data_IF_145271158396
#
_entry.id   IF_145271158396
#
_cell.length_a   1.000
_cell.length_b   1.000
_cell.length_c   1.000
_cell.angle_alpha   90.00
_cell.angle_beta   90.00
_cell.angle_gamma   90.00
#
_symmetry.space_group_name_H-M   'P 1'
#
loop_
_entity.id
_entity.type
_entity.pdbx_description
1 polymer ?
#
# COMPACT_ATOMS: atom_id res chain seq x y z
N UNK A 1 -24.65 0.42 -9.99
CA UNK A 1 -23.59 -0.71 -9.51
C UNK A 1 -24.25 -1.47 -8.23
N UNK A 2 -24.25 -2.69 -8.92
CA UNK A 2 -24.25 -3.83 -8.18
C UNK A 2 -23.32 -4.88 -7.43
N UNK A 3 -23.93 -5.36 -6.42
CA UNK A 3 -22.98 -5.93 -6.08
C UNK A 3 -23.60 -7.51 -5.06
N UNK A 4 -22.76 -8.50 -5.14
CA UNK A 4 -23.07 -9.66 -4.48
C UNK A 4 -21.70 -9.84 -2.96
N UNK A 5 -22.45 -10.08 -1.42
CA UNK A 5 -21.47 -10.49 -0.04
C UNK A 5 -21.33 -11.76 -0.62
N UNK A 6 -20.04 -11.69 -0.68
CA UNK A 6 -18.82 -13.25 -0.64
C UNK A 6 -17.97 -13.67 0.66
N UNK A 7 -18.25 -14.52 1.34
CA UNK A 7 -17.02 -14.85 2.18
C UNK A 7 -15.60 -14.77 2.47
N UNK A 8 -15.40 -15.06 0.70
CA UNK A 8 -14.18 -14.76 0.51
C UNK A 8 -13.59 -14.46 -1.30
N UNK A 9 -12.55 -14.29 -1.68
CA UNK A 9 -12.73 -14.53 -2.90
C UNK A 9 -12.70 -13.16 -4.23
N UNK A 10 -13.07 -13.22 -5.18
CA UNK A 10 -13.83 -12.37 -5.83
C UNK A 10 -14.66 -11.91 -5.96
N UNK A 11 -14.94 -10.40 -5.40
CA UNK A 11 -16.52 -9.81 -5.80
C UNK A 11 -16.98 -9.62 -6.90
N UNK A 12 -18.28 -10.15 -6.75
CA UNK A 12 -19.40 -10.40 -7.98
C UNK A 12 -19.76 -9.07 -7.99
N UNK A 13 -19.48 -7.95 -8.88
CA UNK A 13 -19.63 -6.70 -9.06
C UNK A 13 -20.25 -6.71 -10.72
N UNK A 14 -21.67 -5.73 -11.01
CA UNK A 14 -21.63 -5.60 -11.94
C UNK A 14 -22.17 -3.96 -12.10
N UNK A 15 -21.91 -3.19 -13.38
CA UNK A 15 -21.84 -1.75 -13.38
C UNK A 15 -22.55 -1.25 -14.93
N UNK A 16 -23.39 -1.04 -14.72
CA UNK A 16 -23.99 -0.16 -16.11
C UNK A 16 -23.22 1.24 -16.64
N UNK A 17 -22.28 1.05 -15.90
CA UNK A 17 -21.52 2.74 -16.39
C UNK A 17 -20.47 2.15 -16.69
N UNK A 18 -20.20 2.40 -18.33
CA UNK A 18 -18.97 2.04 -19.02
C UNK A 18 -18.36 3.88 -19.17
N UNK A 19 -17.57 3.93 -18.05
CA UNK A 19 -16.24 5.01 -18.48
C UNK A 19 -15.68 5.29 -20.33
N UNK A 20 -16.08 6.35 -20.73
CA UNK A 20 -15.53 6.77 -21.74
C UNK A 20 -14.89 7.78 -21.61
N UNK A 21 -13.18 7.36 -22.42
CA UNK A 21 -13.19 8.75 -22.82
C UNK A 21 -11.78 9.19 -21.66
N UNK A 22 -11.70 9.04 -20.29
CA UNK A 22 -10.89 9.64 -19.68
C UNK A 22 -9.58 9.30 -19.56
N UNK A 23 -8.77 10.49 -19.62
CA UNK A 23 -7.40 9.94 -19.90
C UNK A 23 -6.48 9.38 -18.27
N UNK A 24 -5.38 8.79 -18.56
CA UNK A 24 -4.94 8.46 -17.39
C UNK A 24 -4.81 9.20 -16.25
N UNK A 25 -4.53 10.17 -16.70
CA UNK A 25 -4.17 11.37 -15.94
C UNK A 25 -5.39 11.82 -15.32
N UNK A 26 -7.06 11.95 -15.89
CA UNK A 26 -7.98 12.02 -15.38
C UNK A 26 -8.89 10.95 -14.51
N UNK A 27 -7.84 9.90 -14.84
CA UNK A 27 -8.53 8.86 -13.75
C UNK A 27 -7.97 8.66 -12.34
N UNK A 28 -6.68 9.36 -12.52
CA UNK A 28 -5.51 9.22 -11.19
C UNK A 28 -5.83 10.30 -10.69
N UNK A 29 -6.65 11.22 -10.72
CA UNK A 29 -6.91 13.05 -10.32
C UNK A 29 -8.69 12.36 -9.53
N UNK A 30 -9.29 11.92 -10.34
CA UNK A 30 -10.66 11.40 -10.01
C UNK A 30 -10.68 9.94 -9.01
N UNK A 31 -9.81 9.15 -8.80
CA UNK A 31 -9.32 8.40 -7.90
C UNK A 31 -8.93 8.99 -6.23
N UNK A 32 -7.81 9.55 -6.84
CA UNK A 32 -7.41 10.30 -5.69
C UNK A 32 -8.87 11.40 -5.14
N UNK A 33 -9.59 12.33 -5.77
CA UNK A 33 -10.73 12.57 -5.10
C UNK A 33 -11.61 12.33 -4.82
N UNK A 34 -12.45 11.27 -5.32
CA UNK A 34 -13.14 10.32 -4.42
C UNK A 34 -13.09 9.03 -3.86
N UNK A 35 -11.52 8.59 -4.10
CA UNK A 35 -11.69 7.60 -3.29
C UNK A 35 -10.64 7.51 -2.30
N UNK A 36 -9.50 8.30 -2.57
CA UNK A 36 -8.00 8.17 -1.73
C UNK A 36 -8.46 9.17 -0.78
N UNK A 37 -8.69 10.30 -0.72
CA UNK A 37 -9.02 11.46 0.03
C UNK A 37 -10.28 10.91 0.75
N UNK A 38 -11.82 10.80 -0.08
CA UNK A 38 -12.62 10.97 1.13
C UNK A 38 -13.39 9.53 1.99
N UNK A 39 -12.90 8.51 1.56
CA UNK A 39 -12.48 7.17 2.10
C UNK A 39 -11.81 6.72 2.87
N UNK A 40 -10.15 6.65 1.88
CA UNK A 40 -9.35 5.56 2.47
C UNK A 40 -8.41 6.74 3.45
N UNK A 41 -8.30 8.06 3.33
CA UNK A 41 -7.88 9.02 4.25
C UNK A 41 -8.64 8.86 5.90
N UNK A 42 -9.94 8.70 5.73
CA UNK A 42 -10.36 8.85 7.34
C UNK A 42 -9.88 7.29 8.17
N UNK A 43 -10.25 6.48 7.37
CA UNK A 43 -10.29 4.57 7.48
C UNK A 43 -8.62 5.05 8.20
N UNK A 44 -7.47 5.15 6.86
CA UNK A 44 -5.96 5.23 7.88
C UNK A 44 -6.07 6.06 9.17
N UNK A 45 -6.29 7.36 9.05
CA UNK A 45 -6.84 8.52 9.96
C UNK A 45 -6.84 7.83 11.58
N UNK A 46 -7.94 6.94 11.62
CA UNK A 46 -8.19 5.96 12.09
C UNK A 46 -7.49 4.54 12.69
N UNK A 47 -6.85 4.20 12.12
CA UNK A 47 -5.77 3.05 12.01
C UNK A 47 -4.75 3.49 12.74
N UNK A 48 -4.27 4.86 12.29
CA UNK A 48 -3.30 5.77 13.39
C UNK A 48 -3.58 6.23 14.13
N UNK A 49 -4.90 6.34 14.66
CA UNK A 49 -4.62 7.21 15.82
C UNK A 49 -5.19 5.63 16.94
N UNK A 50 -5.90 4.46 16.70
CA UNK A 50 -5.78 3.36 17.62
C UNK A 50 -4.84 2.61 17.55
N UNK A 51 -3.56 2.45 16.58
CA UNK A 51 -2.74 1.35 16.37
C UNK A 51 -1.68 1.96 16.56
N UNK A 52 -1.36 3.23 16.39
CA UNK A 52 -0.25 4.30 16.61
C UNK A 52 0.61 3.79 15.55
N UNK A 53 0.28 3.61 14.47
CA UNK A 53 0.86 3.60 13.01
C UNK A 53 1.20 4.51 12.46
N UNK A 54 2.50 4.83 12.05
CA UNK A 54 2.98 5.73 11.23
C UNK A 54 2.38 5.90 9.94
N UNK A 55 1.72 7.12 9.78
CA UNK A 55 1.01 7.88 8.44
C UNK A 55 1.99 7.43 7.44
N UNK A 56 3.07 7.76 7.01
CA UNK A 56 4.13 7.08 6.18
C UNK A 56 3.94 5.60 5.85
N UNK A 57 3.74 4.89 6.71
CA UNK A 57 3.66 3.43 6.65
C UNK A 57 2.21 3.13 5.86
N UNK A 58 1.43 3.53 6.44
CA UNK A 58 -0.33 3.78 6.41
C UNK A 58 -0.10 3.91 4.43
N UNK A 59 0.17 5.01 4.09
CA UNK A 59 0.06 5.11 2.78
C UNK A 59 1.45 4.74 2.06
N UNK A 60 2.24 4.59 2.39
CA UNK A 60 2.85 3.50 1.62
C UNK A 60 2.38 1.93 1.30
N UNK A 61 1.65 1.43 1.96
CA UNK A 61 0.96 -0.06 1.92
C UNK A 61 -0.45 0.55 0.82
N UNK A 62 -1.04 1.86 1.29
CA UNK A 62 -2.16 2.44 -0.02
C UNK A 62 -1.55 2.34 -1.37
N UNK A 63 -0.40 2.98 -1.55
CA UNK A 63 0.40 2.94 -2.97
C UNK A 63 0.99 1.43 -3.05
N UNK A 64 1.39 0.37 -2.19
CA UNK A 64 1.83 -1.02 -2.56
C UNK A 64 0.60 -1.70 -2.72
N UNK A 65 -0.53 -1.54 -2.64
CA UNK A 65 -1.92 -2.44 -2.68
C UNK A 65 -2.03 -1.90 -4.22
N UNK A 66 -2.19 -0.61 -4.54
CA UNK A 66 -2.63 -0.30 -6.02
C UNK A 66 -1.59 -0.71 -6.97
N UNK A 67 -0.19 -0.56 -6.83
CA UNK A 67 0.50 -0.99 -7.77
C UNK A 67 0.13 -3.02 -7.79
N UNK A 68 0.19 -3.52 -6.84
CA UNK A 68 -0.62 -5.07 -7.04
C UNK A 68 -1.71 -5.10 -7.41
N UNK A 69 -2.61 -4.38 -7.49
CA UNK A 69 -3.77 -4.26 -8.04
C UNK A 69 -3.67 -4.00 -9.60
N UNK A 70 -2.51 -3.14 -9.98
CA UNK A 70 -2.19 -2.84 -11.39
C UNK A 70 -1.95 -3.91 -11.83
N UNK A 71 -0.99 -4.66 -10.97
CA UNK A 71 0.01 -6.27 -11.76
C UNK A 71 -0.94 -7.30 -12.04
N UNK A 72 -2.11 -7.49 -11.30
CA UNK A 72 -3.34 -8.24 -11.68
C UNK A 72 -4.16 -8.27 -13.04
N UNK A 73 -4.41 -6.48 -12.96
CA UNK A 73 -4.80 -6.18 -13.86
C UNK A 73 -4.58 -6.55 -15.23
N UNK A 74 -3.13 -6.49 -15.23
CA UNK A 74 -2.16 -5.97 -16.26
C UNK A 74 -1.83 -7.57 -16.43
N UNK A 75 -1.91 -8.70 -15.93
CA UNK A 75 -1.77 -10.16 -15.97
C UNK A 75 -3.40 -10.61 -17.06
N UNK A 76 -4.70 -9.49 -16.13
CA UNK A 76 -5.54 -9.96 -17.24
C UNK A 76 -6.16 -9.51 -18.29
N UNK A 77 -5.72 -8.52 -18.20
CA UNK A 77 -5.73 -6.91 -19.34
C UNK A 77 -4.78 -6.83 -19.94
N UNK A 78 -3.79 -7.37 -20.76
CA UNK A 78 -2.34 -6.90 -21.29
C UNK A 78 -1.97 -5.73 -22.05
N UNK A 79 -3.90 -5.87 -22.85
CA UNK A 79 -4.33 -4.38 -23.40
C UNK A 79 -3.94 -3.38 -22.49
N UNK A 80 -4.48 -3.38 -21.22
CA UNK A 80 -4.35 -2.21 -20.06
C UNK A 80 -3.33 -1.98 -19.51
N UNK A 81 -2.32 -2.45 -19.48
CA UNK A 81 -1.44 -2.54 -18.41
C UNK A 81 -0.39 -1.04 -18.37
N UNK A 82 -0.57 -0.79 -19.97
CA UNK A 82 0.45 0.74 -20.01
C UNK A 82 -0.78 1.80 -19.29
N UNK A 83 -1.60 1.78 -19.29
CA UNK A 83 -2.89 2.90 -18.85
C UNK A 83 -2.77 2.70 -17.89
N UNK A 84 -2.81 1.63 -16.76
CA UNK A 84 -2.95 1.00 -15.57
C UNK A 84 -2.06 1.40 -15.05
N UNK A 85 -0.40 1.60 -15.61
CA UNK A 85 0.79 2.42 -15.20
C UNK A 85 0.99 3.82 -15.33
N UNK A 86 0.01 4.27 -15.96
CA UNK A 86 0.42 5.42 -16.13
C UNK A 86 -0.35 5.98 -14.97
N UNK A 87 -1.56 5.77 -14.65
CA UNK A 87 -2.25 6.00 -13.88
C UNK A 87 -2.08 5.98 -12.46
N UNK A 88 -0.85 4.60 -12.18
CA UNK A 88 -0.29 4.83 -10.95
C UNK A 88 0.60 5.50 -10.47
N UNK A 89 1.72 5.98 -11.75
CA UNK A 89 2.67 7.17 -11.98
C UNK A 89 1.99 8.56 -11.72
N UNK A 90 1.06 8.92 -12.17
CA UNK A 90 0.52 10.10 -11.68
C UNK A 90 -0.28 10.20 -10.33
N UNK A 91 -0.78 9.12 -9.76
CA UNK A 91 -0.77 8.99 -8.40
C UNK A 91 0.28 9.00 -7.63
N UNK A 92 1.94 9.05 -7.87
CA UNK A 92 2.71 9.01 -6.83
C UNK A 92 3.33 10.06 -7.10
N UNK A 93 3.29 10.81 -8.53
CA UNK A 93 3.66 12.59 -8.93
C UNK A 93 2.66 13.23 -8.18
N UNK A 94 1.73 12.98 -7.78
CA UNK A 94 0.72 14.50 -7.17
C UNK A 94 -0.39 13.51 -6.27
N UNK A 95 -1.20 14.47 -5.47
CA UNK A 95 -2.81 13.92 -4.50
C UNK A 95 -2.00 13.05 -3.39
N UNK A 96 -2.66 12.40 -2.75
CA UNK A 96 -2.09 12.20 -0.92
C UNK A 96 -1.12 10.91 -1.15
N UNK A 97 -0.79 10.30 -2.81
CA UNK A 97 0.32 9.42 -2.53
C UNK A 97 1.89 9.99 -3.38
N UNK A 98 1.54 11.28 -3.56
CA UNK A 98 2.96 11.62 -4.42
C UNK A 98 3.72 11.24 -3.26
N UNK A 99 4.89 10.89 -3.86
CA UNK A 99 6.07 10.14 -3.04
C UNK A 99 6.12 8.92 -1.81
N UNK A 100 4.54 8.26 -2.40
CA UNK A 100 5.17 6.85 -1.43
C UNK A 100 5.79 5.65 -1.89
N UNK A 101 6.06 5.65 -3.32
CA UNK A 101 7.13 5.37 -3.54
C UNK A 101 6.87 5.62 -5.48
N UNK A 102 8.27 4.20 -5.95
CA UNK A 102 8.42 4.53 -6.69
C UNK A 102 8.06 3.48 -8.21
N UNK A 103 7.98 3.80 -9.03
CA UNK A 103 7.99 2.70 -10.26
C UNK A 103 8.98 2.51 -11.36
N UNK A 104 8.93 1.47 -11.23
CA UNK A 104 10.59 0.71 -12.46
C UNK A 104 10.03 -0.42 -13.18
N UNK A 105 10.70 0.51 -14.49
CA UNK A 105 10.42 -0.79 -16.12
C UNK A 105 10.89 -2.12 -15.81
N UNK A 106 11.32 -2.99 -14.97
CA UNK A 106 11.48 -4.38 -14.23
C UNK A 106 11.35 -4.58 -13.04
N UNK A 107 11.67 -6.03 -12.88
CA UNK A 107 11.32 -6.10 -11.36
C UNK A 107 12.23 -5.92 -10.60
N UNK A 108 11.86 -5.42 -8.98
CA UNK A 108 10.32 -4.98 -8.40
C UNK A 108 9.96 -3.70 -9.43
N UNK A 109 8.53 -4.38 -9.72
CA UNK A 109 7.88 -2.64 -10.93
C UNK A 109 7.52 -1.43 -10.01
N UNK A 110 7.33 -1.73 -8.73
CA UNK A 110 7.45 -1.44 -7.64
C UNK A 110 8.03 -0.85 -6.69
N UNK A 111 8.31 0.15 -6.12
CA UNK A 111 9.04 0.29 -4.81
C UNK A 111 8.80 0.94 -3.78
N UNK A 112 8.43 0.82 -2.55
CA UNK A 112 7.74 1.74 -1.50
C UNK A 112 9.19 2.66 -1.24
N UNK A 113 8.81 4.22 -1.08
CA UNK A 113 9.90 4.97 -0.11
C UNK A 113 9.56 4.89 1.56
N UNK A 114 8.88 3.59 2.12
CA UNK A 114 8.76 3.12 3.19
C UNK A 114 8.60 1.93 3.53
N UNK A 115 9.05 1.53 4.29
CA UNK A 115 8.85 -0.59 5.15
C UNK A 115 7.58 -0.05 5.53
N UNK A 116 7.21 -1.25 5.33
CA UNK A 116 5.97 -1.67 5.54
C UNK A 116 5.73 -2.69 7.18
N UNK A 117 6.97 -2.82 7.24
CA UNK A 117 7.61 -3.75 8.73
C UNK A 117 6.75 -5.02 8.33
N UNK A 118 6.57 -5.59 7.29
CA UNK A 118 5.79 -6.84 7.44
C UNK A 118 7.08 -7.95 7.63
N UNK A 119 8.39 -7.89 7.46
CA UNK A 119 9.57 -8.80 8.11
C UNK A 119 9.31 -8.67 9.49
N UNK A 120 8.53 -8.33 10.35
CA UNK A 120 8.00 -8.30 11.70
C UNK A 120 7.46 -9.50 12.32
N UNK A 121 6.58 -9.96 11.04
CA UNK A 121 5.52 -11.35 11.68
C UNK A 121 6.51 -12.22 11.33
N UNK A 122 5.64 -13.05 12.53
CA UNK A 122 6.63 -14.84 12.62
C UNK A 122 7.03 -14.94 10.82
N UNK A 123 7.89 -15.65 10.90
CA UNK A 123 8.75 -16.16 9.84
C UNK A 123 8.34 -15.46 8.07
N UNK A 124 8.11 -14.07 8.23
CA UNK A 124 8.34 -13.33 7.04
C UNK A 124 9.94 -13.02 7.24
N UNK A 125 10.03 -12.72 5.65
CA UNK A 125 10.89 -12.02 5.10
C UNK A 125 10.75 -10.61 4.67
N UNK A 126 11.13 -10.14 3.67
CA UNK A 126 11.02 -8.49 3.11
C UNK A 126 9.50 -9.12 2.21
N UNK A 127 8.65 -7.82 1.91
CA UNK A 127 7.85 -8.05 0.93
C UNK A 127 7.96 -7.76 -0.45
N UNK A 128 7.43 -8.00 -1.45
CA UNK A 128 7.46 -7.78 -2.79
C UNK A 128 8.06 -5.98 -3.17
N UNK A 129 7.43 -5.56 -2.54
CA UNK A 129 7.66 -3.53 -2.55
C UNK A 129 8.60 -3.31 -1.85
N UNK A 130 9.59 -3.93 -0.67
CA UNK A 130 10.24 -3.37 -0.19
C UNK A 130 10.72 -2.56 -0.14
N UNK A 131 11.58 -1.65 0.41
CA UNK A 131 12.31 -0.56 0.16
C UNK A 131 14.03 -1.37 1.07
N UNK A 132 14.03 -2.23 1.46
CA UNK A 132 14.85 -3.04 2.39
C UNK A 132 15.29 -3.88 1.24
N UNK A 133 16.79 -4.57 1.11
CA UNK A 133 16.75 -5.63 0.08
C UNK A 133 16.67 -6.95 0.90
N UNK A 134 17.15 -6.86 2.37
CA UNK A 134 16.90 -8.05 3.01
C UNK A 134 16.38 -7.37 4.68
N UNK A 135 15.37 -8.67 5.16
CA UNK A 135 15.40 -8.68 6.88
C UNK A 135 16.31 -7.96 7.41
N UNK A 136 16.11 -6.98 8.10
CA UNK A 136 17.06 -6.26 9.46
C UNK A 136 17.23 -7.90 10.55
N UNK A 137 18.32 -8.03 10.31
CA UNK A 137 18.76 -8.86 11.56
C UNK A 137 18.19 -8.42 13.23
N UNK A 138 17.48 -8.79 13.88
CA UNK A 138 17.05 -8.96 15.67
C UNK A 138 18.20 -8.22 15.99
N UNK A 139 18.18 -6.85 16.60
CA UNK A 139 19.49 -6.60 17.58
C UNK A 139 19.99 -7.35 18.41
N UNK A 140 21.22 -7.34 18.76
CA UNK A 140 21.58 -8.71 19.82
C UNK A 140 20.65 -7.91 21.12
N UNK A 141 20.04 -9.02 21.96
CA UNK A 141 19.13 -8.83 23.21
C UNK A 141 19.99 -7.82 24.15
N UNK A 142 20.39 -6.56 24.37
CA UNK A 142 20.92 -6.40 25.20
C UNK A 142 20.86 -7.17 26.87
N UNK A 143 21.62 -8.03 27.00
CA UNK A 143 21.49 -8.02 28.41
C UNK A 143 21.30 -7.38 29.64
N UNK A 144 19.84 -7.83 29.62
CA UNK A 144 19.41 -7.47 30.70
C UNK A 144 20.05 -7.62 32.51
N UNK A 145 20.81 -6.99 32.76
CA UNK A 145 21.50 -7.41 33.93
C UNK A 145 20.89 -7.32 34.71
N UNK A 146 20.94 -8.42 35.82
CA UNK A 146 20.04 -8.39 36.85
C UNK A 146 19.33 -6.61 37.65
N UNK A 147 18.26 -6.80 37.73
CA UNK A 147 17.81 -5.55 38.72
C UNK A 147 17.96 -6.41 39.83
N UNK A 148 18.79 -5.02 40.76
CA UNK A 148 18.85 -5.09 41.67
C UNK A 148 17.70 -4.75 42.47
N UNK A 149 16.73 -5.66 43.69
CA UNK A 149 15.39 -5.02 43.91
C UNK A 149 15.78 -3.67 45.15
N UNK A 150 15.71 -2.41 44.63
CA UNK A 150 16.26 -1.35 45.48
C UNK A 150 15.72 -1.65 46.97
N UNK A 151 16.84 -1.27 48.20
CA UNK A 151 16.36 -1.60 49.53
C UNK A 151 15.13 -0.30 49.68
N UNK A 152 14.47 -0.55 50.77
CA UNK A 152 13.80 0.51 51.61
C UNK A 152 13.84 1.74 51.92
N UNK A 153 13.83 3.06 51.80
CA UNK A 153 14.20 4.35 52.70
C UNK A 153 13.55 4.19 53.95
#
# INVERSE_FOLDING_TARGET
MWWQPVTGGPWPLASTSTGTGASSADLAHELDRRILAPIVAPILAAFASTFALSTQVLWGNVASSLSGAQTMLAAARPDRAAAGGRIIGGLLDQGVLHGTGDLHGVRPGFVRRSCCLFYRLPSAGVCGDCVLDRAPSPAPRGSMGPQTPGGPR
#
